data_IF_931500001067
#
_entry.id   IF_931500001067
#
_cell.length_a   1.000
_cell.length_b   1.000
_cell.length_c   1.000
_cell.angle_alpha   90.00
_cell.angle_beta   90.00
_cell.angle_gamma   90.00
#
_symmetry.space_group_name_H-M   'P 1'
#
loop_
_entity.id
_entity.type
_entity.pdbx_description
1 polymer ?
#
# COMPACT_ATOMS: atom_id res chain seq x y z
N UNK A 1 -1.40 -10.94 3.16
CA UNK A 1 0.16 -10.21 2.56
C UNK A 1 -0.36 -9.23 3.68
N UNK A 2 -1.02 -8.14 3.13
CA UNK A 2 -0.99 -6.80 3.66
C UNK A 2 -0.73 -7.15 5.50
N UNK A 3 -1.29 -7.45 6.25
CA UNK A 3 -0.66 -7.96 7.64
C UNK A 3 0.42 -8.26 7.50
N UNK A 4 0.91 -8.95 7.05
CA UNK A 4 2.62 -9.62 7.28
C UNK A 4 3.58 -8.50 6.65
N UNK A 5 3.61 -6.98 5.80
CA UNK A 5 4.23 -6.18 5.56
C UNK A 5 3.81 -5.11 7.11
N UNK A 6 2.48 -4.89 7.83
CA UNK A 6 2.39 -4.45 9.12
C UNK A 6 3.20 -4.99 10.12
N UNK A 7 3.01 -5.82 10.35
CA UNK A 7 3.67 -7.14 11.55
C UNK A 7 5.60 -6.74 11.32
N UNK A 8 5.87 -6.80 10.29
CA UNK A 8 7.49 -5.99 9.94
C UNK A 8 7.74 -4.81 9.86
N UNK A 9 6.60 -3.98 10.09
CA UNK A 9 7.00 -2.58 9.88
C UNK A 9 7.72 -2.01 10.62
N UNK A 10 8.65 -1.18 9.85
CA UNK A 10 10.20 -0.29 10.46
C UNK A 10 10.39 0.53 8.91
N UNK A 11 11.15 1.65 9.47
CA UNK A 11 11.83 2.31 7.91
C UNK A 11 12.56 1.92 6.96
N UNK A 12 13.23 0.84 7.65
CA UNK A 12 14.35 -0.44 7.34
C UNK A 12 12.90 -1.20 5.80
N UNK A 13 12.14 -2.12 6.74
CA UNK A 13 10.81 -2.74 5.60
C UNK A 13 10.83 -1.70 5.07
N UNK A 14 9.93 -0.66 5.45
CA UNK A 14 9.77 0.35 3.97
C UNK A 14 10.49 0.28 2.84
N UNK A 15 11.29 0.59 2.90
CA UNK A 15 11.99 1.13 1.86
C UNK A 15 12.66 -0.71 1.15
N UNK A 16 12.82 -1.23 1.91
CA UNK A 16 13.02 -2.90 1.27
C UNK A 16 11.65 -3.48 0.41
N UNK A 17 10.67 -3.11 0.67
CA UNK A 17 9.51 -3.60 0.16
C UNK A 17 9.07 -1.96 -1.09
N UNK A 18 9.73 -1.09 -0.60
CA UNK A 18 9.27 0.32 -1.90
C UNK A 18 10.28 -0.30 -3.23
N UNK A 19 11.60 -0.86 -2.90
CA UNK A 19 12.51 -1.62 -4.19
C UNK A 19 12.44 -2.50 -5.01
N UNK A 20 11.91 -3.47 -3.80
CA UNK A 20 10.74 -4.44 -4.12
C UNK A 20 9.50 -4.64 -5.01
N UNK A 21 9.98 -4.69 -6.51
CA UNK A 21 8.66 -4.59 -7.61
C UNK A 21 8.75 -5.82 -8.32
N UNK A 22 9.09 -7.17 -7.94
CA UNK A 22 9.30 -8.11 -8.62
C UNK A 22 8.27 -9.54 -8.72
N UNK A 23 7.05 -8.49 -8.44
CA UNK A 23 5.03 -9.35 -8.71
C UNK A 23 4.77 -9.23 -9.62
N UNK A 24 4.20 -9.95 -10.42
CA UNK A 24 3.07 -10.09 -11.35
C UNK A 24 1.80 -10.36 -10.36
N UNK A 25 1.70 -10.40 -9.11
CA UNK A 25 0.35 -11.31 -8.34
C UNK A 25 -0.52 -9.67 -8.31
N UNK A 26 -1.41 -9.63 -8.47
CA UNK A 26 -2.09 -8.67 -8.07
C UNK A 26 -2.36 -8.30 -6.45
N UNK A 27 -2.34 -9.41 -5.89
CA UNK A 27 -2.91 -9.12 -4.44
C UNK A 27 -1.70 -9.16 -4.07
N UNK A 28 -0.51 -9.12 -4.45
CA UNK A 28 1.06 -8.73 -4.12
C UNK A 28 1.12 -7.41 -4.12
N UNK A 29 1.06 -7.00 -6.03
CA UNK A 29 1.24 -5.60 -6.26
C UNK A 29 0.09 -4.44 -5.10
N UNK A 30 -0.91 -4.88 -5.13
CA UNK A 30 -2.13 -4.22 -4.02
C UNK A 30 -1.61 -4.07 -2.67
N UNK A 31 -1.47 -5.44 -2.24
CA UNK A 31 -1.10 -5.03 -0.51
C UNK A 31 0.38 -4.47 -0.41
N UNK A 32 0.96 -4.42 -1.67
CA UNK A 32 2.54 -3.19 -1.76
C UNK A 32 1.82 -2.07 -1.51
N UNK A 33 0.94 -1.56 -2.99
CA UNK A 33 0.72 -0.24 -2.54
C UNK A 33 -0.38 0.65 -1.58
N UNK A 34 -0.90 -0.07 -1.05
CA UNK A 34 -1.78 -0.18 -0.14
C UNK A 34 -0.68 0.09 1.48
N UNK A 35 0.46 -0.47 1.91
CA UNK A 35 1.38 -0.60 2.60
C UNK A 35 2.22 0.30 2.43
N UNK A 36 2.41 0.95 1.26
CA UNK A 36 3.64 2.05 0.70
C UNK A 36 3.32 3.54 0.87
N UNK A 37 1.44 3.48 0.36
CA UNK A 37 1.00 5.20 0.75
C UNK A 37 0.79 5.41 1.70
N UNK A 38 -0.21 4.05 2.70
CA UNK A 38 -0.21 4.23 4.52
C UNK A 38 0.72 5.17 4.85
N UNK A 39 2.19 4.59 4.81
CA UNK A 39 3.39 5.00 5.55
C UNK A 39 4.11 5.81 4.81
N UNK A 40 4.00 6.57 3.73
CA UNK A 40 4.16 7.33 3.09
C UNK A 40 4.06 8.72 3.66
N UNK A 41 4.99 9.88 3.91
CA UNK A 41 4.89 11.29 3.64
C UNK A 41 3.41 11.16 3.41
N UNK A 42 2.83 11.91 4.79
CA UNK A 42 1.16 12.45 4.11
C UNK A 42 0.13 11.02 3.44
N UNK A 43 0.74 10.01 3.24
CA UNK A 43 -0.49 9.20 2.06
C UNK A 43 0.05 9.45 0.81
N UNK A 44 0.75 10.22 0.60
CA UNK A 44 1.10 10.47 -0.96
C UNK A 44 1.68 9.32 -1.65
N UNK A 45 0.78 9.06 -2.68
CA UNK A 45 1.61 8.51 -4.34
C UNK A 45 2.76 9.48 -5.31
N UNK A 46 3.46 9.08 -5.18
CA UNK A 46 4.66 9.87 -6.51
C UNK A 46 5.54 8.50 -6.74
N UNK A 47 5.45 8.94 -8.14
CA UNK A 47 6.33 8.12 -8.72
C UNK A 47 7.29 9.26 -9.89
N UNK A 48 8.85 8.52 -10.23
CA UNK A 48 9.66 9.95 -10.98
C UNK A 48 9.51 9.55 -12.34
N UNK A 49 9.70 10.15 -13.16
CA UNK A 49 10.05 10.07 -14.38
C UNK A 49 10.26 8.73 -15.22
N UNK A 50 11.19 8.28 -14.25
CA UNK A 50 11.63 6.90 -14.74
C UNK A 50 10.98 5.92 -13.85
N UNK A 51 9.25 6.09 -13.58
CA UNK A 51 9.10 5.23 -13.24
C UNK A 51 8.91 4.38 -11.75
N UNK A 52 10.12 5.21 -10.78
CA UNK A 52 10.37 4.20 -9.21
C UNK A 52 9.14 4.90 -8.44
N UNK A 53 8.78 4.53 -7.51
CA UNK A 53 8.38 5.16 -6.09
C UNK A 53 9.04 6.36 -5.99
N UNK A 54 8.61 7.46 -5.82
CA UNK A 54 9.67 8.53 -5.01
C UNK A 54 8.60 8.93 -3.99
N UNK A 55 7.90 8.43 -3.03
CA UNK A 55 7.52 8.40 -2.08
C UNK A 55 8.52 8.35 -0.41
N UNK A 56 8.47 9.36 0.52
CA UNK A 56 9.36 9.23 1.63
C UNK A 56 8.48 8.23 2.83
N UNK A 57 9.04 7.45 3.78
CA UNK A 57 8.85 6.96 4.79
C UNK A 57 7.73 8.07 6.06
N UNK A 58 6.99 7.74 6.51
CA UNK A 58 6.61 9.27 7.05
C UNK A 58 6.85 8.96 8.65
N UNK A 59 7.30 7.70 9.18
CA UNK A 59 7.67 7.62 10.46
C UNK A 59 6.35 7.69 11.24
N UNK A 60 4.92 7.73 10.86
CA UNK A 60 3.59 7.69 11.78
C UNK A 60 3.16 6.52 11.60
N UNK A 61 2.66 5.87 12.77
CA UNK A 61 2.54 4.97 13.44
C UNK A 61 0.85 4.57 13.24
N UNK A 62 0.10 4.27 12.10
CA UNK A 62 -1.11 4.12 11.88
C UNK A 62 -1.56 2.74 11.87
N UNK A 63 -1.50 1.81 13.43
CA UNK A 63 -1.78 0.75 13.50
C UNK A 63 -3.12 1.15 14.02
N UNK A 64 -3.66 2.11 14.18
CA UNK A 64 -5.12 1.89 14.80
C UNK A 64 -6.37 2.47 13.52
N UNK A 65 -5.95 2.15 12.49
CA UNK A 65 -7.04 2.45 11.26
C UNK A 65 -7.42 0.62 10.70
N UNK A 66 -8.92 0.81 11.00
CA UNK A 66 -9.13 -0.59 9.92
C UNK A 66 -9.84 -0.31 8.71
N UNK A 67 -8.37 -0.67 7.90
CA UNK A 67 -8.19 -0.61 6.60
C UNK A 67 -9.03 -1.82 6.21
N UNK A 68 -9.07 -3.00 7.07
CA UNK A 68 -9.79 -4.10 6.34
C UNK A 68 -11.50 -3.83 6.11
N UNK A 69 -11.88 -3.11 7.10
CA UNK A 69 -13.47 -2.78 6.45
C UNK A 69 -13.53 -1.89 6.26
N UNK A 70 -12.79 -1.00 5.47
CA UNK A 70 -13.03 0.02 4.70
C UNK A 70 -12.59 -0.65 3.26
N UNK A 71 -12.01 -1.65 3.02
CA UNK A 71 -11.56 -2.27 1.84
C UNK A 71 -12.43 -3.38 1.41
N UNK A 72 -13.47 -3.95 2.10
CA UNK A 72 -14.38 -4.61 2.17
C UNK A 72 -15.44 -3.73 2.04
N UNK A 73 -16.14 -2.64 2.39
CA UNK A 73 -16.59 -1.89 2.38
C UNK A 73 -16.46 -1.24 0.60
N UNK A 74 -15.69 -0.87 0.23
CA UNK A 74 -15.36 -0.42 -1.09
C UNK A 74 -15.33 -1.55 -2.36
N UNK A 75 -15.01 -2.78 -1.92
CA UNK A 75 -15.75 -4.06 -2.83
C UNK A 75 -16.65 -4.30 -2.63
N UNK A 76 -17.65 -4.41 -1.59
CA UNK A 76 -19.19 -4.27 -2.07
C UNK A 76 -19.84 -3.06 -2.55
N UNK A 77 -19.04 -1.99 -2.75
CA UNK A 77 -19.17 -0.77 -3.24
C UNK A 77 -19.29 -0.80 -5.06
N UNK A 78 -18.21 -0.79 -5.44
CA UNK A 78 -17.86 -1.40 -6.60
C UNK A 78 -17.94 -2.39 -7.64
N UNK A 79 -18.33 -3.52 -6.80
CA UNK A 79 -18.81 -5.16 -7.56
C UNK A 79 -20.05 -4.12 -8.67
N UNK A 80 -20.70 -3.21 -8.05
CA UNK A 80 -21.93 -2.78 -9.29
C UNK A 80 -21.28 -1.72 -10.72
N UNK A 81 -20.03 -1.21 -10.67
CA UNK A 81 -19.76 -0.34 -11.17
C UNK A 81 -18.96 -1.34 -12.61
N UNK A 82 -18.12 -1.89 -12.47
CA UNK A 82 -17.49 -2.52 -13.35
C UNK A 82 -18.26 -3.45 -14.21
N UNK A 83 -18.97 -3.32 -14.32
CA UNK A 83 -20.49 -4.04 -15.60
C UNK A 83 -20.15 -3.72 -16.79
N UNK A 84 -19.75 -3.71 -18.08
CA UNK A 84 -19.54 -2.90 -19.15
C UNK A 84 -20.68 -3.24 -19.94
#
# INVERSE_FOLDING_TARGET
MLDSYNEKHSKEHYYQVRSNNNSNDPAKITARFIYLNRYSFKGIYRININGKPAQTFSGRNYSKSDIAARLKQSSSLLAGIARP
#
